data_IF_921417898737
#
_entry.id   IF_921417898737
#
_cell.length_a   1.000
_cell.length_b   1.000
_cell.length_c   1.000
_cell.angle_alpha   90.00
_cell.angle_beta   90.00
_cell.angle_gamma   90.00
#
_symmetry.space_group_name_H-M   'P 1'
#
loop_
_entity.id
_entity.type
_entity.pdbx_description
1 polymer ?
#
# COMPACT_ATOMS: atom_id res chain seq x y z
N UNK A 1 -2.74 17.81 -11.26
CA UNK A 1 -2.38 17.03 -12.09
C UNK A 1 -3.18 15.02 -11.71
N UNK A 2 -4.55 15.06 -12.51
CA UNK A 2 -4.90 14.03 -11.53
C UNK A 2 -4.44 12.79 -12.32
N UNK A 3 -3.09 12.50 -11.89
CA UNK A 3 -2.97 11.22 -12.45
C UNK A 3 -2.89 9.91 -11.55
N UNK A 4 -3.55 9.22 -11.63
CA UNK A 4 -3.94 8.11 -11.06
C UNK A 4 -2.96 6.64 -11.68
N UNK A 5 -2.40 5.69 -10.45
CA UNK A 5 -1.33 4.55 -10.75
C UNK A 5 -2.72 3.46 -10.62
N UNK A 6 -3.13 2.75 -11.89
CA UNK A 6 -4.03 1.75 -11.55
C UNK A 6 -3.14 0.31 -10.88
N UNK A 7 -4.26 -0.26 -9.57
CA UNK A 7 -3.49 -1.87 -9.98
C UNK A 7 -4.15 -2.75 -9.32
N UNK A 8 -4.24 -3.85 -9.34
CA UNK A 8 -5.14 -5.40 -9.44
C UNK A 8 -4.51 -6.14 -8.17
N UNK A 9 -5.51 -6.66 -7.11
CA UNK A 9 -5.64 -7.49 -5.86
C UNK A 9 -6.20 -8.36 -6.29
N UNK A 10 -5.43 -9.68 -5.99
CA UNK A 10 -6.01 -11.15 -5.92
C UNK A 10 -5.36 -11.81 -4.97
N UNK A 11 -5.87 -12.57 -4.21
CA UNK A 11 -5.23 -13.29 -2.79
C UNK A 11 -6.22 -14.36 -3.38
N UNK A 12 -5.43 -15.70 -3.94
CA UNK A 12 -5.69 -17.35 -3.95
C UNK A 12 -6.26 -17.61 -2.52
N UNK A 13 -5.99 -17.58 -1.61
CA UNK A 13 -5.92 -18.35 -0.41
C UNK A 13 -6.97 -17.74 0.47
N UNK A 14 -7.27 -16.24 0.32
CA UNK A 14 -8.52 -15.68 0.67
C UNK A 14 -9.79 -16.03 -0.01
N UNK A 15 -9.57 -15.67 -1.77
CA UNK A 15 -10.61 -16.15 -2.40
C UNK A 15 -10.38 -15.59 -3.55
N UNK A 16 -10.36 -17.71 -4.17
CA UNK A 16 -9.23 -18.19 -5.33
C UNK A 16 -9.98 -17.29 -6.77
N UNK A 17 -11.15 -16.51 -6.98
CA UNK A 17 -11.67 -16.38 -8.03
C UNK A 17 -11.55 -14.98 -7.99
N UNK A 18 -11.55 -13.99 -6.61
CA UNK A 18 -11.62 -13.14 -6.49
C UNK A 18 -10.71 -11.89 -6.93
N UNK A 19 -10.66 -10.88 -8.11
CA UNK A 19 -9.70 -10.05 -8.50
C UNK A 19 -10.70 -8.44 -8.04
N UNK A 20 -10.02 -7.37 -7.14
CA UNK A 20 -10.11 -6.35 -7.22
C UNK A 20 -9.33 -5.38 -7.49
N UNK A 21 -9.97 -4.21 -8.05
CA UNK A 21 -9.08 -3.19 -8.45
C UNK A 21 -8.74 -2.23 -7.82
N UNK A 22 -7.69 -1.35 -7.60
CA UNK A 22 -7.54 0.18 -6.71
C UNK A 22 -6.87 1.18 -7.66
N UNK A 23 -6.59 2.09 -7.52
CA UNK A 23 -5.93 3.10 -7.88
C UNK A 23 -5.20 4.06 -6.70
N UNK A 24 -3.65 4.20 -6.85
CA UNK A 24 -3.04 5.34 -6.46
C UNK A 24 -2.87 6.54 -6.45
N UNK A 25 -3.19 7.32 -5.46
CA UNK A 25 -2.85 9.36 -6.17
C UNK A 25 -1.73 9.62 -5.63
N UNK A 26 -0.71 9.73 -6.00
CA UNK A 26 0.43 10.63 -4.90
C UNK A 26 -0.08 11.73 -5.00
N UNK A 27 0.08 12.11 -3.35
CA UNK A 27 -0.22 13.44 -2.97
C UNK A 27 0.75 14.54 -2.41
N UNK A 28 1.74 13.74 -2.05
CA UNK A 28 3.35 14.55 -2.79
C UNK A 28 4.39 14.60 -3.56
N UNK A 29 5.26 15.70 -3.21
CA UNK A 29 5.89 15.17 -4.96
C UNK A 29 6.83 14.56 -5.06
N UNK A 30 7.28 13.63 -6.13
CA UNK A 30 7.95 12.42 -6.09
C UNK A 30 9.47 12.73 -5.55
N UNK A 31 10.24 11.95 -5.05
CA UNK A 31 11.60 11.97 -4.54
C UNK A 31 11.66 12.68 -3.15
N UNK A 32 10.47 12.51 -2.42
CA UNK A 32 10.76 12.76 -1.14
C UNK A 32 11.46 11.95 -0.46
N UNK A 33 11.74 11.90 1.13
CA UNK A 33 12.24 10.39 1.77
C UNK A 33 11.28 10.31 2.39
N UNK A 34 9.63 10.54 2.46
CA UNK A 34 8.34 10.50 2.72
C UNK A 34 7.50 10.82 1.52
N UNK A 35 7.08 9.89 1.37
CA UNK A 35 5.72 10.00 0.40
C UNK A 35 4.09 10.20 1.15
N UNK A 36 3.72 10.51 0.97
CA UNK A 36 2.00 10.79 0.79
C UNK A 36 1.09 10.15 -0.06
N UNK A 37 0.16 8.71 -0.01
CA UNK A 37 -0.58 8.38 -0.93
C UNK A 37 -1.61 8.46 -0.57
N UNK A 38 -2.88 8.62 -1.47
CA UNK A 38 -4.15 8.13 -1.27
C UNK A 38 -4.05 6.86 -2.19
N UNK A 39 -4.58 5.44 -1.45
CA UNK A 39 -5.42 4.50 -1.79
C UNK A 39 -6.50 4.35 -2.22
N UNK A 40 -7.20 3.78 -3.12
CA UNK A 40 -8.19 4.42 -3.63
C UNK A 40 -9.28 2.51 -4.20
N UNK A 41 -9.57 1.72 -3.38
CA UNK A 41 -10.27 0.96 -3.64
C UNK A 41 -11.43 0.55 -3.38
N UNK A 42 -12.09 -0.52 -2.44
CA UNK A 42 -13.14 -0.32 -1.90
C UNK A 42 -13.61 -0.05 -0.86
N UNK A 43 -12.34 0.74 -0.16
CA UNK A 43 -12.40 1.64 0.91
C UNK A 43 -11.06 2.54 0.21
N UNK A 44 -11.07 4.05 0.65
CA UNK A 44 -10.13 4.76 0.62
C UNK A 44 -9.14 4.79 1.86
N UNK A 45 -7.90 4.75 1.75
CA UNK A 45 -7.11 4.98 2.78
C UNK A 45 -6.46 6.16 2.54
N UNK A 46 -5.68 6.69 3.57
CA UNK A 46 -4.39 7.99 3.51
C UNK A 46 -2.90 6.85 4.09
N UNK A 47 -2.44 6.99 3.20
CA UNK A 47 -0.79 6.50 3.47
C UNK A 47 0.13 7.42 3.93
N UNK A 48 1.24 7.17 4.53
CA UNK A 48 2.30 8.06 4.85
C UNK A 48 3.71 6.66 4.76
N UNK A 49 4.24 6.74 3.36
CA UNK A 49 5.40 5.97 3.25
C UNK A 49 6.93 6.63 3.13
N UNK A 50 7.96 5.64 3.24
CA UNK A 50 9.14 6.05 3.79
C UNK A 50 10.22 5.07 4.01
N UNK A 51 11.26 5.39 4.26
CA UNK A 51 12.67 5.21 4.70
C UNK A 51 12.77 5.57 5.95
N UNK A 52 13.03 4.26 6.60
CA UNK A 52 14.28 4.26 8.01
C UNK A 52 15.38 4.21 7.99
N UNK A 53 16.18 4.53 9.26
CA UNK A 53 18.15 3.56 8.86
C UNK A 53 17.60 2.44 9.69
N UNK A 54 15.77 1.50 9.68
CA UNK A 54 15.98 0.24 10.09
C UNK A 54 15.22 0.01 9.46
N UNK A 55 14.62 0.19 7.74
CA UNK A 55 14.01 -0.39 6.81
C UNK A 55 12.83 0.68 6.86
N UNK A 56 11.83 0.11 6.24
CA UNK A 56 10.45 0.47 5.10
C UNK A 56 9.74 1.08 6.38
N UNK A 57 8.76 2.12 5.99
CA UNK A 57 7.43 2.10 7.10
C UNK A 57 5.98 2.77 6.20
N UNK A 58 5.11 2.33 6.77
CA UNK A 58 4.03 2.93 6.52
C UNK A 58 3.26 3.45 7.99
N UNK A 59 3.06 4.60 7.73
CA UNK A 59 1.34 5.21 8.67
C UNK A 59 -0.03 4.85 7.81
N UNK A 60 -0.87 4.99 8.43
CA UNK A 60 -2.37 4.92 8.00
C UNK A 60 -2.75 5.82 9.16
N UNK A 61 -3.02 7.07 9.34
CA UNK A 61 -4.04 7.97 10.37
C UNK A 61 -4.56 7.92 10.62
N UNK A 62 -5.80 7.57 9.42
CA UNK A 62 -6.67 7.45 9.41
C UNK A 62 -7.68 6.82 10.64
N UNK A 63 -6.85 5.32 10.49
CA UNK A 63 -7.01 3.80 11.16
C UNK A 63 -6.04 4.02 12.24
N UNK A 64 -4.79 4.62 12.51
CA UNK A 64 -4.45 4.58 13.87
C UNK A 64 -3.43 3.46 13.88
N UNK A 65 -2.94 3.17 12.70
CA UNK A 65 -2.09 2.13 12.23
C UNK A 65 -0.72 2.46 11.69
N UNK A 66 0.41 2.01 12.19
CA UNK A 66 2.20 1.99 11.43
C UNK A 66 2.53 1.05 11.96
N UNK A 67 3.17 0.59 10.74
CA UNK A 67 4.48 -0.75 11.25
C UNK A 67 5.66 -0.66 10.18
N UNK A 68 6.50 -0.89 10.44
CA UNK A 68 7.60 -1.41 9.70
C UNK A 68 7.54 -2.29 8.78
N UNK A 69 8.10 -2.32 7.19
CA UNK A 69 7.84 -3.10 6.28
C UNK A 69 8.82 -4.07 5.73
N UNK A 70 9.05 -5.05 5.17
CA UNK A 70 10.09 -5.71 4.55
C UNK A 70 10.52 -4.74 3.18
N UNK A 71 10.69 -5.13 2.00
CA UNK A 71 10.90 -4.48 1.04
C UNK A 71 9.48 -4.24 0.43
N UNK A 72 9.57 -2.92 -0.14
CA UNK A 72 8.00 -2.75 -0.73
C UNK A 72 7.49 -3.64 -1.78
N UNK A 73 8.15 -4.42 -2.49
CA UNK A 73 7.56 -5.26 -3.26
C UNK A 73 7.73 -7.13 -3.12
N UNK A 74 7.90 -7.28 -1.29
CA UNK A 74 7.73 -8.27 -0.47
C UNK A 74 6.51 -8.21 -0.30
N UNK A 75 5.24 -8.93 -1.25
CA UNK A 75 3.88 -8.95 -1.14
C UNK A 75 3.72 -10.34 0.17
N UNK A 76 4.83 -10.90 -0.16
CA UNK A 76 4.09 -12.06 1.10
C UNK A 76 4.25 -11.55 2.59
N UNK A 77 5.73 -11.13 2.79
CA UNK A 77 5.31 -10.00 4.42
C UNK A 77 4.70 -9.36 4.82
N UNK A 78 4.41 -8.23 3.63
CA UNK A 78 3.93 -7.10 4.08
C UNK A 78 2.38 -7.24 4.05
N UNK A 79 2.13 -8.11 2.74
CA UNK A 79 0.83 -8.69 3.03
C UNK A 79 0.18 -8.83 4.59
N UNK A 80 0.96 -10.22 5.27
CA UNK A 80 0.53 -10.81 6.26
C UNK A 80 0.59 -9.89 7.53
N UNK A 81 1.81 -8.84 7.64
CA UNK A 81 1.38 -7.82 8.76
C UNK A 81 0.21 -6.99 8.72
N UNK A 82 0.31 -6.81 7.21
CA UNK A 82 -1.22 -5.31 7.20
C UNK A 82 -2.39 -5.87 7.30
N UNK A 83 -2.39 -7.56 6.83
CA UNK A 83 -3.96 -8.02 7.02
C UNK A 83 -4.05 -8.38 8.47
N UNK A 84 -3.28 -8.55 9.51
CA UNK A 84 -2.84 -8.53 10.83
C UNK A 84 -3.64 -7.13 11.86
N UNK A 85 -3.44 -5.75 10.72
CA UNK A 85 -3.47 -4.63 11.51
C UNK A 85 -4.61 -4.10 10.64
N UNK A 86 -5.48 -4.31 9.49
CA UNK A 86 -6.25 -3.95 8.55
C UNK A 86 -7.41 -4.60 8.50
N UNK A 87 -6.99 -5.76 8.44
CA UNK A 87 -7.86 -7.15 8.19
C UNK A 87 -7.96 -7.72 6.43
N UNK A 88 -8.27 -8.48 6.07
CA UNK A 88 -8.12 -9.15 4.99
C UNK A 88 -8.19 -8.07 4.38
N UNK A 89 -8.77 -7.43 3.14
CA UNK A 89 -9.19 -7.17 2.32
C UNK A 89 -8.75 -5.42 2.46
N UNK A 90 -8.20 -4.72 2.95
CA UNK A 90 -7.74 -3.75 3.35
C UNK A 90 -6.01 -3.75 3.22
N UNK A 91 -5.54 -4.84 4.02
CA UNK A 91 -4.53 -5.12 4.33
C UNK A 91 -3.86 -5.81 3.07
N UNK A 92 -4.95 -6.42 2.06
CA UNK A 92 -4.19 -6.79 0.58
C UNK A 92 -4.14 -6.24 -0.01
N UNK A 93 -4.99 -4.98 -0.16
CA UNK A 93 -5.18 -3.27 -0.57
C UNK A 93 -4.00 -3.17 -0.82
N UNK A 94 -3.56 -2.47 0.49
CA UNK A 94 -2.63 -1.48 0.89
C UNK A 94 -1.37 -2.18 0.54
N UNK A 95 -0.81 -3.59 0.68
CA UNK A 95 0.02 -4.23 -0.08
C UNK A 95 0.56 -4.51 -1.32
N UNK A 96 -0.68 -4.43 -2.12
CA UNK A 96 -0.38 -4.27 -3.41
C UNK A 96 -0.15 -3.06 -4.10
N UNK A 97 -1.07 -1.91 -3.28
CA UNK A 97 -0.22 -0.54 -3.35
C UNK A 97 0.80 -0.37 -3.13
N UNK A 98 1.42 -0.94 -2.48
CA UNK A 98 2.99 -0.31 -1.82
C UNK A 98 3.67 -1.02 -3.38
N UNK A 99 3.80 -2.20 -3.74
CA UNK A 99 4.45 -3.05 -4.74
C UNK A 99 3.98 -1.71 -6.22
N UNK A 100 2.89 -1.66 -6.66
CA UNK A 100 2.65 -0.91 -7.47
C UNK A 100 3.38 0.23 -7.58
N UNK A 101 3.22 1.36 -6.70
CA UNK A 101 4.30 2.58 -5.94
C UNK A 101 5.56 2.37 -6.24
N UNK A 102 6.35 1.36 -5.99
CA UNK A 102 7.07 0.98 -6.36
C UNK A 102 8.11 0.94 -7.37
N UNK A 103 6.86 0.43 -7.68
CA UNK A 103 7.20 -0.31 -9.41
C UNK A 103 6.81 0.81 -10.81
N UNK A 104 5.94 1.79 -10.43
CA UNK A 104 6.09 3.52 -11.02
C UNK A 104 7.00 4.32 -10.05
N UNK A 105 8.00 3.83 -9.50
CA UNK A 105 9.15 5.07 -8.77
C UNK A 105 8.25 5.70 -7.82
N UNK A 106 7.26 5.62 -7.50
CA UNK A 106 6.48 6.72 -6.42
C UNK A 106 6.93 6.55 -5.00
N UNK A 107 7.47 5.25 -4.96
CA UNK A 107 8.68 5.34 -3.41
C UNK A 107 10.23 4.78 -3.81
#
# INVERSE_FOLDING_TARGET
>A
MDFRIHFTCSDRQLTPEETWDGWIEPLSSLGNAVTELKIQSRSGLYAIVGNTCFGHFICLPDWGVGTLLSDFTDLFFNKERLVELLGPIDGITVACALKAAHKYCLI
#
